data_IF_839306269515
#
_entry.id   IF_839306269515
#
_cell.length_a   1.000
_cell.length_b   1.000
_cell.length_c   1.000
_cell.angle_alpha   90.00
_cell.angle_beta   90.00
_cell.angle_gamma   90.00
#
_symmetry.space_group_name_H-M   'P 1'
#
loop_
_entity.id
_entity.type
_entity.pdbx_description
1 polymer ?
#
# COMPACT_ATOMS: atom_id res chain seq x y z
N UNK A 1 -21.03 46.51 -39.90
CA UNK A 1 -19.18 46.78 -39.12
C UNK A 1 -19.53 45.75 -38.23
N UNK A 2 -19.26 44.29 -38.41
CA UNK A 2 -19.61 42.80 -37.64
C UNK A 2 -17.92 43.43 -36.86
N UNK A 3 -18.01 43.04 -35.26
CA UNK A 3 -16.85 42.80 -34.63
C UNK A 3 -16.03 41.03 -35.13
N UNK A 4 -15.07 41.31 -35.19
CA UNK A 4 -14.18 40.23 -34.83
C UNK A 4 -13.82 39.41 -33.71
N UNK A 5 -14.74 38.47 -33.24
CA UNK A 5 -14.15 37.82 -31.89
C UNK A 5 -12.73 37.03 -32.19
N UNK A 6 -11.77 37.91 -31.61
CA UNK A 6 -10.54 36.72 -31.76
C UNK A 6 -10.15 35.52 -30.33
N UNK A 7 -10.66 34.87 -30.63
CA UNK A 7 -10.58 33.30 -29.76
C UNK A 7 -9.04 33.21 -29.46
N UNK A 8 -9.06 33.53 -28.31
CA UNK A 8 -7.23 33.36 -27.46
C UNK A 8 -7.55 31.81 -27.48
N UNK A 9 -6.75 30.58 -28.10
CA UNK A 9 -7.32 29.34 -27.67
C UNK A 9 -5.68 29.01 -26.55
N UNK A 10 -5.94 28.93 -25.46
CA UNK A 10 -4.84 28.93 -24.56
C UNK A 10 -4.11 27.21 -24.35
N UNK A 11 -3.31 27.12 -25.43
CA UNK A 11 -2.53 25.70 -24.99
C UNK A 11 -2.15 25.49 -23.64
N UNK A 12 -3.08 24.54 -23.45
CA UNK A 12 -2.16 23.62 -21.73
C UNK A 12 -1.28 23.21 -22.22
N UNK A 13 0.06 23.76 -21.78
CA UNK A 13 1.78 23.29 -21.61
C UNK A 13 1.32 22.04 -21.31
N UNK A 14 1.57 20.65 -21.79
CA UNK A 14 1.80 19.71 -21.26
C UNK A 14 2.73 19.57 -20.43
N UNK A 15 2.43 18.39 -19.09
CA UNK A 15 3.45 18.88 -18.03
C UNK A 15 4.21 17.90 -18.04
N UNK A 16 5.87 18.82 -18.14
CA UNK A 16 7.24 18.39 -17.99
C UNK A 16 7.13 16.96 -18.14
N UNK A 17 7.72 16.01 -19.30
CA UNK A 17 8.33 14.66 -18.52
C UNK A 17 8.79 14.53 -17.23
N UNK A 18 8.30 14.19 -16.60
CA UNK A 18 9.07 13.72 -14.92
C UNK A 18 10.40 13.36 -15.29
N UNK A 19 11.52 14.02 -14.71
CA UNK A 19 12.73 13.75 -14.12
C UNK A 19 12.67 11.85 -13.35
N UNK A 20 12.54 10.92 -14.12
CA UNK A 20 12.14 9.52 -13.18
C UNK A 20 13.80 8.81 -13.09
N UNK A 21 14.31 9.90 -11.71
CA UNK A 21 15.45 8.85 -11.54
C UNK A 21 14.96 7.69 -10.85
N UNK A 22 15.87 6.80 -10.97
CA UNK A 22 15.76 5.30 -11.22
C UNK A 22 16.63 4.90 -9.83
N UNK A 23 16.00 3.87 -8.48
CA UNK A 23 17.04 3.85 -7.37
C UNK A 23 17.00 2.37 -7.47
N UNK A 24 17.93 1.57 -6.66
CA UNK A 24 18.98 0.41 -7.16
C UNK A 24 17.72 -0.80 -7.29
N UNK A 25 17.57 -1.50 -7.74
CA UNK A 25 16.29 -2.20 -7.56
C UNK A 25 16.77 -3.43 -6.44
N UNK A 26 15.29 -3.84 -6.20
CA UNK A 26 15.13 -5.40 -4.82
C UNK A 26 16.24 -6.17 -5.93
N UNK A 27 17.08 -6.85 -5.18
CA UNK A 27 17.67 -8.06 -5.58
C UNK A 27 16.63 -9.25 -6.51
N UNK A 28 15.50 -9.15 -5.65
CA UNK A 28 14.40 -9.98 -6.54
C UNK A 28 13.17 -8.93 -6.64
N UNK A 29 12.43 -9.68 -7.88
CA UNK A 29 11.18 -9.35 -7.97
C UNK A 29 10.41 -9.32 -7.34
N UNK A 30 9.23 -8.74 -6.77
CA UNK A 30 8.58 -9.33 -5.69
C UNK A 30 7.05 -8.30 -6.04
N UNK A 31 6.22 -9.19 -5.46
CA UNK A 31 4.60 -8.80 -5.03
C UNK A 31 4.08 -8.45 -4.02
N UNK A 32 2.75 -8.24 -3.45
CA UNK A 32 2.19 -8.65 -2.18
C UNK A 32 3.08 -8.57 -0.52
N UNK A 33 3.69 -7.46 -0.65
CA UNK A 33 5.02 -6.87 0.30
C UNK A 33 4.10 -5.70 0.87
N UNK A 34 4.98 -4.98 2.01
CA UNK A 34 5.07 -4.00 2.69
C UNK A 34 5.96 -3.37 2.54
N UNK A 35 5.42 -2.23 2.52
CA UNK A 35 6.45 -0.84 2.37
C UNK A 35 6.06 0.30 3.58
N UNK A 36 7.47 0.79 3.75
CA UNK A 36 7.08 2.12 5.26
C UNK A 36 8.53 3.01 4.68
N UNK A 37 8.21 4.22 4.81
CA UNK A 37 9.18 5.11 4.74
C UNK A 37 9.31 5.62 6.57
N UNK A 38 10.72 5.94 7.04
CA UNK A 38 11.21 6.28 8.32
C UNK A 38 12.57 7.52 8.12
N UNK A 39 12.26 8.45 8.48
CA UNK A 39 13.50 9.72 7.86
C UNK A 39 13.62 9.50 6.35
N UNK A 40 14.71 9.08 6.24
CA UNK A 40 15.10 9.35 4.79
C UNK A 40 15.54 7.89 4.10
N UNK A 41 14.44 7.11 4.79
CA UNK A 41 15.27 5.40 4.61
C UNK A 41 13.66 4.85 4.05
N UNK A 42 13.91 4.30 3.07
CA UNK A 42 12.33 3.47 2.53
C UNK A 42 13.00 2.05 3.56
N UNK A 43 11.48 1.40 3.56
CA UNK A 43 11.90 -0.36 3.94
C UNK A 43 10.78 -1.29 3.34
N UNK A 44 11.17 -2.03 3.29
CA UNK A 44 10.28 -3.50 2.26
C UNK A 44 10.33 -4.32 3.32
N UNK A 45 9.05 -5.37 3.08
CA UNK A 45 9.11 -6.66 4.07
C UNK A 45 8.87 -7.63 3.70
N UNK A 46 8.78 -8.85 3.69
CA UNK A 46 8.23 -10.20 3.10
C UNK A 46 8.01 -9.93 1.74
N UNK A 47 7.11 -10.68 1.18
CA UNK A 47 6.49 -10.28 -0.01
C UNK A 47 6.29 -11.79 -1.22
N UNK A 48 5.87 -11.80 -2.03
CA UNK A 48 6.34 -12.93 -3.16
C UNK A 48 7.13 -13.09 -4.27
N UNK A 49 7.70 -13.76 -5.03
CA UNK A 49 8.82 -13.63 -5.78
C UNK A 49 8.41 -14.87 -6.65
N UNK A 50 7.41 -15.71 -6.46
CA UNK A 50 6.84 -16.28 -7.76
C UNK A 50 6.33 -16.57 -8.67
N UNK A 51 5.67 -16.89 -9.07
CA UNK A 51 4.67 -16.86 -10.03
C UNK A 51 3.34 -16.66 -9.34
N UNK A 52 2.58 -15.54 -10.29
CA UNK A 52 1.11 -15.45 -9.56
C UNK A 52 0.07 -16.94 -8.96
N UNK A 53 -0.40 -16.65 -7.56
CA UNK A 53 -1.57 -17.97 -7.86
C UNK A 53 -0.45 -19.02 -7.14
N UNK A 54 1.10 -19.05 -7.22
CA UNK A 54 1.66 -19.83 -6.92
C UNK A 54 2.42 -19.94 -5.67
N UNK A 55 1.92 -20.04 -4.58
CA UNK A 55 2.65 -19.53 -3.50
C UNK A 55 2.91 -20.85 -2.78
N UNK A 56 4.18 -20.96 -2.33
CA UNK A 56 5.06 -21.50 -1.45
C UNK A 56 5.91 -21.13 -0.24
N UNK A 57 6.28 -21.65 1.02
CA UNK A 57 7.60 -21.68 1.55
C UNK A 57 8.48 -21.47 0.64
N UNK A 58 8.87 -21.54 -0.24
CA UNK A 58 10.05 -21.18 -0.70
C UNK A 58 10.20 -20.03 -1.54
N UNK A 59 8.57 -19.36 -2.36
CA UNK A 59 8.27 -18.00 -2.54
C UNK A 59 8.24 -16.93 -1.63
N UNK A 60 7.69 -17.04 -0.65
CA UNK A 60 7.46 -16.31 0.34
C UNK A 60 8.59 -15.54 0.66
N UNK A 61 8.54 -14.71 1.27
CA UNK A 61 10.09 -13.92 1.80
C UNK A 61 9.47 -13.52 3.39
N UNK A 62 10.03 -12.75 3.68
CA UNK A 62 10.88 -12.34 5.24
C UNK A 62 11.57 -11.71 5.75
N UNK A 63 12.48 -11.30 4.45
CA UNK A 63 13.50 -10.65 4.64
C UNK A 63 13.01 -9.35 5.01
N UNK A 64 13.79 -8.24 5.75
CA UNK A 64 13.38 -6.73 5.82
C UNK A 64 14.71 -5.93 5.16
N UNK A 65 14.44 -4.98 3.98
CA UNK A 65 15.63 -4.36 3.28
C UNK A 65 15.29 -3.13 3.58
N UNK A 66 16.05 -2.16 3.44
CA UNK A 66 16.70 -1.06 3.67
C UNK A 66 17.21 0.09 3.34
N UNK A 67 16.50 0.77 2.30
CA UNK A 67 17.60 1.60 1.17
C UNK A 67 17.52 3.37 1.62
N UNK A 68 18.26 3.55 2.42
CA UNK A 68 19.34 5.24 2.27
C UNK A 68 18.95 5.82 1.13
N UNK A 69 18.38 6.75 1.47
CA UNK A 69 18.18 7.84 0.29
C UNK A 69 18.59 8.87 0.16
N UNK A 70 19.74 9.20 1.42
CA UNK A 70 20.85 9.84 1.37
C UNK A 70 22.22 9.22 0.78
N UNK A 71 22.11 7.86 0.37
CA UNK A 71 23.08 7.73 -0.48
C UNK A 71 22.36 6.16 -1.40
N UNK A 72 21.90 6.14 -2.15
CA UNK A 72 21.21 5.02 -2.52
C UNK A 72 21.83 4.24 -3.33
N UNK A 73 23.02 3.94 -2.77
CA UNK A 73 24.02 2.96 -3.77
C UNK A 73 23.06 1.35 -3.53
N UNK A 74 23.04 0.82 -2.71
CA UNK A 74 22.19 -0.30 -2.56
C UNK A 74 21.36 -0.75 -1.36
N UNK A 75 20.37 -1.64 -1.65
CA UNK A 75 19.69 -2.22 -0.74
C UNK A 75 20.41 -2.60 0.96
N UNK A 76 20.01 -2.56 1.96
CA UNK A 76 20.74 -2.98 2.87
C UNK A 76 19.75 -4.25 3.43
N UNK A 77 20.39 -5.51 3.72
CA UNK A 77 19.16 -6.42 4.64
C UNK A 77 19.33 -6.12 5.82
N UNK A 78 17.94 -6.14 6.62
CA UNK A 78 18.42 -6.02 8.71
C UNK A 78 17.47 -7.68 9.02
N UNK A 79 17.68 -7.63 9.94
CA UNK A 79 17.17 -8.64 10.86
C UNK A 79 15.30 -8.60 10.44
N UNK A 80 15.17 -9.53 9.86
CA UNK A 80 14.03 -10.51 9.33
C UNK A 80 13.02 -10.84 10.05
N UNK A 81 11.92 -11.65 9.74
CA UNK A 81 11.18 -12.36 10.06
C UNK A 81 10.37 -13.15 9.89
N UNK A 82 8.92 -13.44 10.34
CA UNK A 82 7.97 -14.68 9.74
C UNK A 82 8.28 -14.22 7.93
N UNK A 83 8.01 -15.62 7.08
CA UNK A 83 7.87 -15.54 5.48
C UNK A 83 6.37 -14.70 5.43
N UNK A 84 6.03 -13.79 4.72
CA UNK A 84 4.79 -13.18 4.71
C UNK A 84 4.31 -12.63 3.37
N UNK A 85 2.97 -13.19 2.66
CA UNK A 85 2.71 -11.51 1.86
C UNK A 85 1.40 -11.34 2.35
N UNK A 86 1.30 -9.96 1.26
CA UNK A 86 -0.58 -9.76 1.37
C UNK A 86 -0.30 -9.48 3.31
N UNK A 87 0.30 -8.32 3.54
CA UNK A 87 0.40 -8.26 5.22
C UNK A 87 0.82 -6.63 4.71
N UNK A 88 0.11 -5.76 5.93
CA UNK A 88 0.47 -3.85 5.94
C UNK A 88 1.89 -3.89 6.55
N UNK A 89 2.92 -2.88 6.49
CA UNK A 89 3.92 -2.85 7.34
C UNK A 89 3.62 -0.71 7.07
N UNK A 90 3.74 -0.58 7.79
CA UNK A 90 3.79 1.31 7.94
C UNK A 90 4.43 1.76 9.44
N UNK A 91 4.35 2.69 9.15
CA UNK A 91 5.82 3.65 9.95
C UNK A 91 5.00 4.41 11.30
N UNK A 92 5.17 4.57 12.10
CA UNK A 92 4.88 4.94 13.56
C UNK A 92 5.93 5.70 14.71
N UNK A 93 6.03 6.93 14.87
CA UNK A 93 7.21 7.51 15.27
C UNK A 93 8.76 6.66 15.39
N UNK A 94 9.04 7.13 14.04
CA UNK A 94 10.22 6.26 13.79
C UNK A 94 10.40 4.81 14.14
N UNK A 95 9.20 4.15 13.94
CA UNK A 95 9.42 2.30 13.72
C UNK A 95 8.46 1.76 12.92
N UNK A 96 8.62 0.96 12.28
CA UNK A 96 7.79 0.07 11.54
C UNK A 96 6.85 -0.52 12.32
N UNK A 97 5.95 -0.90 11.70
CA UNK A 97 4.47 -1.70 12.33
C UNK A 97 4.21 -2.91 11.22
N UNK A 98 4.52 -3.65 11.68
CA UNK A 98 3.49 -5.44 10.51
C UNK A 98 2.66 -5.37 11.35
N UNK A 99 1.50 -5.95 10.57
CA UNK A 99 0.20 -6.65 10.77
C UNK A 99 -0.34 -7.43 9.95
N UNK A 100 -0.58 -8.64 10.40
CA UNK A 100 -0.93 -9.85 9.70
C UNK A 100 -0.52 -9.91 8.27
N UNK A 101 -0.84 -10.45 7.80
CA UNK A 101 -0.56 -10.91 6.15
C UNK A 101 -0.83 -12.90 5.61
N UNK A 102 -0.74 -13.24 5.03
CA UNK A 102 -0.42 -14.64 4.86
C UNK A 102 0.62 -15.84 4.32
N UNK A 103 0.35 -16.91 5.04
CA UNK A 103 1.62 -17.79 5.20
C UNK A 103 1.23 -19.11 4.57
N UNK A 104 2.01 -19.56 3.12
CA UNK A 104 2.08 -20.69 3.24
C UNK A 104 2.46 -22.03 3.52
N UNK A 105 1.98 -22.95 3.62
CA UNK A 105 2.66 -24.40 4.26
C UNK A 105 2.89 -25.49 3.61
N UNK A 106 2.42 -25.46 2.58
CA UNK A 106 3.44 -26.29 1.42
C UNK A 106 4.16 -25.65 0.71
N UNK A 107 5.16 -26.84 0.55
CA UNK A 107 6.36 -26.38 -1.02
C UNK A 107 5.87 -26.26 -2.22
N UNK A 108 6.41 -26.07 -2.86
CA UNK A 108 6.64 -25.02 -4.41
C UNK A 108 5.76 -26.30 -5.04
N UNK A 109 6.01 -27.76 -4.75
CA UNK A 109 5.51 -28.81 -5.95
C UNK A 109 3.80 -29.23 -5.30
N UNK A 110 3.84 -28.52 -4.18
CA UNK A 110 2.41 -28.97 -3.14
C UNK A 110 1.28 -28.16 -4.14
N UNK A 111 0.00 -28.94 -3.77
CA UNK A 111 -0.58 -27.81 -3.90
C UNK A 111 -0.99 -26.59 -2.77
N UNK A 112 -1.11 -25.52 -3.30
CA UNK A 112 -1.31 -23.94 -2.26
C UNK A 112 -2.25 -24.74 -1.13
N UNK A 113 -1.37 -24.31 0.28
CA UNK A 113 -1.78 -24.22 1.34
C UNK A 113 -1.57 -22.77 2.14
N UNK A 114 -2.29 -21.91 2.03
CA UNK A 114 -2.01 -20.73 2.93
C UNK A 114 -3.33 -20.39 3.60
N UNK A 115 -2.51 -20.08 5.19
CA UNK A 115 -3.37 -19.08 6.28
C UNK A 115 -3.03 -17.80 5.96
N UNK A 116 -3.92 -16.93 6.41
CA UNK A 116 -3.83 -15.71 7.32
C UNK A 116 -3.54 -15.93 8.71
N UNK A 117 -2.58 -14.49 8.58
CA UNK A 117 -2.07 -15.16 10.68
C UNK A 117 -2.41 -14.13 11.11
N UNK A 118 -2.37 -13.91 12.15
CA UNK A 118 -2.37 -12.85 13.31
C UNK A 118 -1.72 -12.16 14.10
N UNK A 119 -0.62 -11.85 13.78
CA UNK A 119 1.04 -11.69 13.98
C UNK A 119 1.53 -9.89 13.73
N UNK A 120 1.31 -9.58 14.72
CA UNK A 120 1.67 -8.19 14.74
C UNK A 120 2.76 -7.78 15.15
N UNK A 121 4.18 -6.75 14.93
CA UNK A 121 5.33 -6.58 15.30
C UNK A 121 6.12 -5.59 14.93
N UNK A 122 6.83 -4.60 16.06
CA UNK A 122 7.23 -3.82 16.02
C UNK A 122 8.50 -3.65 15.75
N UNK A 123 9.11 -3.33 14.38
CA UNK A 123 11.06 -3.21 14.32
C UNK A 123 11.00 -1.74 14.93
N UNK A 124 12.18 -1.62 15.70
CA UNK A 124 13.17 -0.37 16.36
C UNK A 124 14.45 -0.35 15.06
N UNK A 125 14.26 0.56 14.54
CA UNK A 125 15.62 0.51 13.34
C UNK A 125 16.79 0.69 14.30
N UNK A 126 16.91 1.86 15.61
CA UNK A 126 18.01 1.78 15.98
C UNK A 126 18.75 0.71 16.88
N UNK A 127 17.71 -0.04 17.22
CA UNK A 127 17.80 -1.48 17.88
C UNK A 127 18.24 -2.55 17.39
N UNK A 128 17.64 -2.50 15.44
CA UNK A 128 17.88 -3.83 14.51
C UNK A 128 16.92 -4.86 15.27
N UNK A 129 15.66 -4.55 16.48
CA UNK A 129 15.08 -5.26 17.17
C UNK A 129 13.78 -5.62 16.54
N UNK A 130 13.03 -7.13 16.27
CA UNK A 130 11.52 -6.79 16.33
C UNK A 130 11.03 -7.30 17.60
N UNK A 131 9.67 -6.65 18.31
CA UNK A 131 8.78 -6.37 19.20
C UNK A 131 7.78 -6.80 18.95
N UNK A 132 7.37 -8.33 19.22
CA UNK A 132 5.63 -8.76 19.25
C UNK A 132 4.67 -7.84 19.97
N UNK A 133 3.77 -7.19 19.32
CA UNK A 133 2.63 -5.95 19.80
C UNK A 133 1.37 -7.40 20.04
N UNK A 134 0.34 -6.88 20.41
CA UNK A 134 -0.72 -7.38 20.93
C UNK A 134 -1.61 -7.99 19.61
N UNK A 135 -1.45 -9.62 19.21
CA UNK A 135 -1.95 -9.69 17.80
C UNK A 135 -3.61 -9.54 17.01
N UNK A 136 -3.74 -9.37 16.19
CA UNK A 136 -5.04 -9.27 15.33
C UNK A 136 -6.37 -10.08 16.37
N UNK A 137 -7.09 -9.90 16.64
CA UNK A 137 -8.30 -10.52 17.48
C UNK A 137 -8.75 -11.86 16.26
N UNK A 138 -8.33 -11.97 14.93
CA UNK A 138 -8.50 -12.97 13.73
C UNK A 138 -7.59 -12.88 12.49
N UNK A 139 -6.93 -14.02 12.33
CA UNK A 139 -6.01 -13.93 10.90
C UNK A 139 -7.05 -13.06 10.09
N UNK A 140 -6.01 -12.48 9.58
CA UNK A 140 -6.06 -11.43 8.26
C UNK A 140 -5.03 -11.24 7.21
N UNK A 141 -5.12 -11.43 6.17
CA UNK A 141 -4.35 -11.19 4.55
C UNK A 141 -5.16 -10.18 3.88
N UNK A 142 -4.33 -9.66 2.78
CA UNK A 142 -4.81 -8.66 1.39
C UNK A 142 -5.98 -7.59 2.09
N UNK A 143 -5.48 -6.96 3.18
CA UNK A 143 -5.58 -5.93 3.62
C UNK A 143 -5.02 -4.91 3.77
N UNK A 144 -5.05 -3.91 4.18
CA UNK A 144 -3.87 -2.33 4.56
C UNK A 144 -4.32 -1.87 5.89
N UNK A 145 -3.12 -1.20 6.10
CA UNK A 145 -3.22 -0.59 7.28
C UNK A 145 -2.87 1.15 7.23
N UNK A 146 -3.31 1.73 7.84
CA UNK A 146 -2.96 2.78 8.17
C UNK A 146 -2.76 3.96 9.49
N UNK A 147 -1.70 4.72 10.10
CA UNK A 147 -1.98 5.52 10.64
C UNK A 147 -2.06 6.90 11.08
N UNK A 148 -3.33 6.72 11.77
CA UNK A 148 -3.76 8.36 11.77
C UNK A 148 -3.66 9.07 13.93
N UNK A 149 -2.14 9.83 13.62
CA UNK A 149 -1.87 10.20 15.26
C UNK A 149 -1.59 8.72 15.78
N UNK A 150 -1.85 8.60 16.98
CA UNK A 150 -1.32 7.21 17.58
C UNK A 150 -2.28 6.02 17.59
N UNK A 151 -3.36 6.06 16.40
CA UNK A 151 -4.57 5.26 15.81
C UNK A 151 -3.61 4.66 14.92
N UNK A 152 -3.53 3.13 15.17
CA UNK A 152 -3.04 2.33 14.03
C UNK A 152 -5.39 1.60 13.12
N UNK A 153 -5.50 1.83 11.81
CA UNK A 153 -6.08 1.28 11.56
C UNK A 153 -6.27 0.33 10.61
N UNK A 154 -6.81 -1.06 10.35
CA UNK A 154 -7.06 -2.07 9.76
C UNK A 154 -8.02 -2.29 9.06
N UNK A 155 -8.17 -2.19 7.99
CA UNK A 155 -9.19 -2.26 7.60
C UNK A 155 -9.24 -3.07 5.85
N UNK A 156 -10.73 -4.09 5.54
CA UNK A 156 -10.73 -4.65 4.61
C UNK A 156 -9.73 -6.46 4.54
N UNK A 157 -9.77 -6.74 3.47
CA UNK A 157 -8.40 -8.31 4.32
C UNK A 157 -9.96 -9.30 3.22
N UNK A 158 -9.19 -10.69 3.73
CA UNK A 158 -10.49 -11.64 3.97
C UNK A 158 -8.78 -12.60 5.28
N UNK A 159 -9.60 -13.99 5.57
CA UNK A 159 -9.06 -15.27 6.29
C UNK A 159 -9.17 -16.34 5.26
N UNK A 160 -7.85 -16.63 5.47
CA UNK A 160 -7.41 -18.07 4.48
C UNK A 160 -7.15 -18.82 5.87
N UNK A 161 -8.08 -20.29 5.43
CA UNK A 161 -7.97 -20.93 6.62
C UNK A 161 -7.38 -22.38 5.70
N UNK A 162 -6.35 -22.39 5.17
CA UNK A 162 -5.58 -23.35 3.80
C UNK A 162 -6.63 -24.27 2.90
N UNK A 163 -5.79 -25.21 2.79
CA UNK A 163 -6.30 -25.81 1.10
C UNK A 163 -7.65 -26.97 1.39
N UNK A 164 -7.86 -26.80 2.74
CA UNK A 164 -9.34 -27.38 2.90
C UNK A 164 -10.16 -26.24 3.61
N UNK A 165 -9.84 -25.53 3.77
CA UNK A 165 -10.98 -24.06 4.64
C UNK A 165 -11.60 -23.24 3.46
N UNK A 166 -13.01 -23.26 4.28
CA UNK A 166 -13.32 -22.04 3.32
C UNK A 166 -12.47 -20.57 3.64
N UNK A 167 -12.10 -19.54 2.86
CA UNK A 167 -11.78 -18.20 2.80
C UNK A 167 -13.26 -17.10 3.34
N UNK A 168 -12.85 -16.22 4.07
CA UNK A 168 -13.99 -15.88 4.72
C UNK A 168 -13.36 -14.09 4.24
N UNK A 169 -14.43 -13.45 3.75
CA UNK A 169 -14.37 -11.84 3.32
C UNK A 169 -15.31 -11.16 4.90
N UNK A 170 -13.67 -10.45 5.25
CA UNK A 170 -14.61 -9.71 6.27
C UNK A 170 -15.31 -7.99 6.02
N UNK A 171 -16.23 -8.26 7.00
CA UNK A 171 -17.01 -6.89 7.11
C UNK A 171 -16.53 -6.27 7.95
N UNK A 172 -15.46 -6.22 8.58
CA UNK A 172 -15.24 -4.57 9.88
C UNK A 172 -13.87 -5.06 9.76
N UNK A 173 -13.02 -4.11 10.32
CA UNK A 173 -11.96 -3.74 10.46
C UNK A 173 -11.86 -3.77 12.43
N UNK A 174 -10.23 -2.92 12.19
CA UNK A 174 -10.07 -2.67 13.94
C UNK A 174 -9.03 -1.47 14.30
N UNK A 175 -8.74 -1.25 15.10
CA UNK A 175 -8.22 -0.14 15.65
C UNK A 175 -7.31 -0.79 16.86
N UNK A 176 -5.90 0.03 17.11
CA UNK A 176 -5.00 -0.38 17.87
C UNK A 176 -4.43 1.17 18.18
N UNK A 177 -4.32 1.80 19.76
CA UNK A 177 -3.41 2.67 19.93
C UNK A 177 -2.00 2.27 20.17
N UNK A 178 -1.34 2.99 19.54
CA UNK A 178 0.08 2.47 19.48
C UNK A 178 0.39 3.78 20.16
N UNK A 179 0.33 4.28 20.62
CA UNK A 179 0.83 5.28 22.07
C UNK A 179 0.86 4.61 23.33
N UNK A 180 -0.06 4.03 23.31
CA UNK A 180 -0.21 3.26 24.75
C UNK A 180 0.42 2.19 24.64
N UNK A 181 1.24 1.46 25.40
CA UNK A 181 1.63 0.02 25.43
C UNK A 181 0.87 -0.96 26.22
N UNK A 182 0.54 -1.93 25.75
CA UNK A 182 -0.38 -2.95 26.17
C UNK A 182 -1.93 -2.56 25.76
N UNK A 183 -2.24 -1.52 25.05
CA UNK A 183 -3.64 -1.76 24.67
C UNK A 183 -4.30 -2.42 23.55
N UNK A 184 -5.46 -2.64 23.37
CA UNK A 184 -6.19 -3.86 23.30
C UNK A 184 -7.01 -3.72 21.63
N UNK A 185 -7.02 -4.44 20.77
CA UNK A 185 -7.72 -4.22 19.96
C UNK A 185 -8.91 -3.85 19.81
N UNK A 186 -9.75 -2.78 19.11
CA UNK A 186 -11.47 -2.19 19.19
C UNK A 186 -11.89 -2.76 18.04
N UNK A 187 -12.57 -3.32 18.10
CA UNK A 187 -13.54 -3.63 16.57
C UNK A 187 -14.13 -2.26 15.85
N UNK A 188 -14.11 -1.94 14.91
CA UNK A 188 -14.39 -1.10 13.96
C UNK A 188 -15.41 -1.37 13.14
N UNK A 189 -16.44 -1.08 12.78
CA UNK A 189 -17.81 -0.78 11.48
C UNK A 189 -17.19 -1.05 10.53
N UNK A 190 -16.65 -1.22 9.50
CA UNK A 190 -16.84 -1.06 7.53
C UNK A 190 -17.92 -1.48 6.92
N UNK A 191 -18.41 -0.50 5.88
CA UNK A 191 -19.22 -0.48 5.02
C UNK A 191 -19.35 -1.12 3.55
N UNK A 192 -18.02 -2.06 3.48
CA UNK A 192 -17.75 -3.11 2.68
C UNK A 192 -16.98 -4.38 3.11
N UNK A 193 -16.81 -5.47 2.04
CA UNK A 193 -16.54 -6.46 2.01
C UNK A 193 -15.16 -6.32 0.95
N UNK A 194 -13.83 -5.99 0.87
CA UNK A 194 -13.08 -5.48 0.09
C UNK A 194 -11.40 -6.14 0.27
N UNK A 195 -10.63 -6.72 -0.24
CA UNK A 195 -9.54 -7.15 -0.08
C UNK A 195 -8.59 -6.59 -1.65
N UNK A 196 -7.05 -6.38 -1.56
CA UNK A 196 -6.33 -5.94 -2.20
C UNK A 196 -6.83 -4.73 -2.39
N UNK A 197 -6.86 -3.96 -1.53
CA UNK A 197 -7.01 -2.56 -1.79
C UNK A 197 -5.86 -1.84 -1.23
N UNK A 198 -5.89 -0.44 -0.94
CA UNK A 198 -5.13 0.37 -0.40
C UNK A 198 -5.62 1.36 0.49
N UNK A 199 -4.54 1.26 1.54
CA UNK A 199 -5.17 2.81 2.53
C UNK A 199 -3.49 3.99 2.53
N UNK A 200 -4.57 4.80 3.39
CA UNK A 200 -3.53 6.27 3.64
C UNK A 200 -4.98 6.53 4.75
N UNK A 201 -3.95 7.69 5.53
CA UNK A 201 -4.67 8.24 6.69
C UNK A 201 -4.15 9.92 6.14
N UNK A 202 -4.56 10.65 6.19
CA UNK A 202 -4.64 12.57 5.95
C UNK A 202 -5.72 13.35 6.63
N UNK A 203 -5.43 14.29 7.08
CA UNK A 203 -5.91 14.85 7.83
C UNK A 203 -7.07 14.37 9.04
N UNK A 204 -7.05 13.37 9.53
CA UNK A 204 -8.02 12.95 10.44
C UNK A 204 -8.52 11.96 10.07
N UNK A 205 -8.70 11.50 8.64
CA UNK A 205 -9.24 10.61 7.98
C UNK A 205 -8.44 9.53 7.30
N UNK A 206 -8.65 8.44 7.46
CA UNK A 206 -8.60 7.47 6.59
C UNK A 206 -9.49 7.02 5.71
N UNK A 207 -8.39 6.63 4.12
CA UNK A 207 -8.92 6.37 2.72
C UNK A 207 -8.85 5.25 2.80
N UNK A 208 -9.83 4.27 2.09
CA UNK A 208 -9.79 2.72 1.80
C UNK A 208 -9.73 3.21 0.00
N UNK A 209 -8.76 2.92 -0.68
CA UNK A 209 -9.22 2.75 -2.22
C UNK A 209 -8.55 1.50 -3.08
N UNK A 210 -10.01 1.67 -3.61
CA UNK A 210 -10.22 -0.02 -4.82
C UNK A 210 -10.14 -1.11 -4.15
N UNK A 211 -9.39 -2.34 -4.30
CA UNK A 211 -9.67 -3.46 -4.02
C UNK A 211 -10.87 -4.29 -4.76
N UNK A 212 -10.98 -5.56 -4.46
CA UNK A 212 -11.65 -6.69 -4.72
C UNK A 212 -12.81 -6.84 -4.11
N UNK A 213 -13.77 -6.91 -4.67
CA UNK A 213 -15.44 -7.26 -4.06
C UNK A 213 -15.43 -8.89 -3.84
N UNK A 214 -16.47 -9.22 -3.15
CA UNK A 214 -17.12 -10.87 -2.57
C UNK A 214 -17.69 -11.64 -4.15
N UNK A 215 -17.22 -10.98 -5.27
CA UNK A 215 -17.20 -11.40 -6.70
C UNK A 215 -15.87 -11.46 -7.20
N UNK A 216 -15.15 -10.68 -6.70
CA UNK A 216 -13.71 -11.17 -7.30
C UNK A 216 -13.82 -10.18 -8.75
N UNK A 217 -14.07 -8.53 -8.43
CA UNK A 217 -14.68 -7.21 -9.23
C UNK A 217 -14.13 -6.61 -8.57
N UNK A 218 -13.27 -5.81 -9.51
CA UNK A 218 -12.21 -4.53 -9.30
C UNK A 218 -13.44 -3.81 -9.22
N UNK A 219 -13.31 -2.60 -7.92
CA UNK A 219 -13.88 -1.34 -7.40
C UNK A 219 -12.67 0.14 -7.70
N UNK A 220 -13.68 0.80 -7.97
CA UNK A 220 -12.85 2.39 -7.82
C UNK A 220 -13.29 2.87 -6.89
N UNK A 221 -13.94 2.28 -6.28
CA UNK A 221 -14.59 2.97 -4.69
C UNK A 221 -13.73 2.74 -3.54
N UNK A 222 -13.45 4.51 -3.02
CA UNK A 222 -13.10 5.14 -2.33
C UNK A 222 -13.73 5.32 -0.69
N UNK A 223 -14.12 4.59 0.27
CA UNK A 223 -14.38 5.06 1.57
C UNK A 223 -13.74 5.26 2.15
N UNK A 224 -14.05 6.83 3.11
CA UNK A 224 -13.75 7.72 4.03
C UNK A 224 -13.79 7.83 5.35
N UNK A 225 -13.56 6.97 6.25
CA UNK A 225 -13.25 7.15 7.97
C UNK A 225 -13.00 8.49 7.90
N UNK A 226 -13.50 8.86 9.31
CA UNK A 226 -13.19 10.14 9.74
C UNK A 226 -12.81 9.78 11.23
N UNK A 227 -11.78 9.72 11.32
CA UNK A 227 -11.11 9.37 13.19
C UNK A 227 -12.31 9.90 14.12
N UNK A 228 -12.41 11.20 14.27
CA UNK A 228 -12.87 12.09 15.33
C UNK A 228 -14.30 11.64 14.83
N UNK A 229 -14.97 11.55 14.36
CA UNK A 229 -16.26 11.39 14.00
C UNK A 229 -16.91 9.85 14.55
N UNK A 230 -16.29 8.83 13.74
CA UNK A 230 -16.07 7.81 14.01
C UNK A 230 -17.30 6.85 12.29
N UNK A 231 -17.40 7.50 12.25
CA UNK A 231 -17.88 7.67 10.89
C UNK A 231 -17.67 7.40 9.36
N UNK A 232 -18.35 6.94 8.57
CA UNK A 232 -18.05 6.48 7.24
C UNK A 232 -18.86 7.27 6.17
N UNK A 233 -17.93 7.90 5.15
CA UNK A 233 -18.53 8.71 3.90
C UNK A 233 -17.66 7.67 2.78
N UNK A 234 -18.73 7.99 1.34
CA UNK A 234 -17.82 8.19 0.44
C UNK A 234 -16.81 9.25 -0.06
N UNK A 235 -15.42 8.92 -0.51
CA UNK A 235 -14.62 9.68 -1.39
C UNK A 235 -15.02 9.76 -2.94
N UNK A 236 -14.23 10.48 -3.93
CA UNK A 236 -14.21 10.62 -5.22
C UNK A 236 -13.90 8.84 -5.70
N UNK A 237 -14.50 8.39 -6.83
CA UNK A 237 -13.85 7.22 -6.92
C UNK A 237 -12.60 7.06 -7.95
N UNK A 238 -11.30 6.10 -8.09
CA UNK A 238 -10.21 6.03 -8.90
C UNK A 238 -10.99 6.72 -10.23
N UNK A 239 -10.14 7.49 -10.52
CA UNK A 239 -10.25 7.75 -12.36
C UNK A 239 -9.98 6.41 -12.95
N UNK A 240 -10.15 6.30 -14.69
CA UNK A 240 -9.95 5.48 -15.18
C UNK A 240 -10.76 3.79 -15.41
N UNK A 241 -10.32 3.02 -16.11
CA UNK A 241 -10.53 1.67 -16.28
C UNK A 241 -10.82 1.01 -14.70
N UNK A 242 -11.69 -0.11 -14.69
CA UNK A 242 -11.98 -0.98 -13.74
C UNK A 242 -10.43 -1.54 -12.89
N UNK A 243 -9.66 -2.33 -13.77
CA UNK A 243 -8.08 -2.74 -13.15
C UNK A 243 -7.32 -1.28 -12.28
N UNK A 244 -8.03 -0.64 -12.63
CA UNK A 244 -7.07 0.72 -11.59
C UNK A 244 -7.64 0.31 -10.10
N UNK A 245 -8.61 0.01 -9.78
CA UNK A 245 -9.29 -0.72 -8.34
C UNK A 245 -8.24 -1.82 -7.96
N UNK A 246 -7.54 -2.68 -8.60
CA UNK A 246 -6.99 -3.67 -8.37
C UNK A 246 -5.25 -3.43 -7.63
N UNK A 247 -5.50 -3.33 -6.21
CA UNK A 247 -4.01 -3.15 -5.84
C UNK A 247 -3.40 -1.82 -6.32
N UNK A 248 -4.19 -0.94 -6.18
CA UNK A 248 -3.77 0.40 -6.15
C UNK A 248 -2.40 0.61 -4.83
N UNK A 249 -1.50 1.76 -5.24
CA UNK A 249 -0.67 2.15 -4.18
C UNK A 249 -0.58 3.49 -4.00
N UNK A 250 -0.61 3.82 -2.60
CA UNK A 250 -1.25 4.98 -2.32
C UNK A 250 0.18 5.74 -0.97
N UNK A 251 0.25 7.05 -0.83
CA UNK A 251 1.55 7.46 0.13
C UNK A 251 0.14 8.92 0.25
N UNK A 252 0.96 9.45 1.37
CA UNK A 252 0.48 10.82 1.99
C UNK A 252 2.11 11.35 1.84
N UNK A 253 1.88 12.60 0.60
CA UNK A 253 2.91 13.41 0.89
C UNK A 253 2.68 15.34 1.59
N UNK A 254 3.33 15.79 1.76
CA UNK A 254 2.65 16.99 2.29
C UNK A 254 1.68 17.17 2.81
N UNK A 255 0.97 16.45 3.42
CA UNK A 255 -0.87 16.66 3.57
C UNK A 255 -1.56 16.18 2.76
N UNK A 256 -0.80 15.39 1.21
CA UNK A 256 -1.65 15.24 0.51
C UNK A 256 -1.97 14.02 -0.13
N UNK A 257 -3.08 13.24 0.00
CA UNK A 257 -3.45 11.84 -0.88
C UNK A 257 -2.69 11.78 -2.08
N UNK A 258 -1.77 10.74 -2.76
CA UNK A 258 -1.47 10.58 -3.64
C UNK A 258 -1.77 8.92 -4.25
N UNK A 259 -1.80 8.43 -5.32
CA UNK A 259 -2.17 7.23 -5.72
C UNK A 259 -1.37 6.80 -7.47
N UNK A 260 -1.44 5.95 -6.74
CA UNK A 260 -0.73 5.35 -8.50
C UNK A 260 -1.58 3.55 -8.85
N UNK A 261 -2.40 3.66 -9.23
CA UNK A 261 -3.31 2.77 -10.67
C UNK A 261 -2.93 1.89 -11.11
N UNK A 262 -3.16 0.86 -11.67
CA UNK A 262 -2.92 0.23 -12.54
C UNK A 262 -2.38 0.39 -14.11
N UNK A 263 -2.88 1.71 -14.05
CA UNK A 263 -2.87 2.51 -15.64
C UNK A 263 -1.46 3.27 -15.76
N UNK A 264 -0.44 3.11 -14.30
CA UNK A 264 0.01 3.90 -14.17
C UNK A 264 0.27 5.35 -13.97
N UNK A 265 -0.87 6.16 -13.86
CA UNK A 265 -0.69 7.47 -13.49
C UNK A 265 -0.69 7.62 -12.35
N UNK A 266 0.18 8.95 -12.05
CA UNK A 266 -0.26 9.27 -10.59
C UNK A 266 -0.90 10.19 -10.47
N UNK A 267 -1.87 10.23 -9.72
CA UNK A 267 -2.97 10.76 -8.92
C UNK A 267 -3.15 11.58 -7.69
N UNK A 268 -3.41 12.83 -7.37
CA UNK A 268 -3.03 13.31 -6.21
C UNK A 268 -5.11 13.81 -5.73
N UNK A 269 -5.29 13.79 -4.76
CA UNK A 269 -6.56 14.30 -4.30
C UNK A 269 -6.04 15.57 -4.17
N UNK A 270 -7.82 16.27 -4.24
CA UNK A 270 -7.44 17.94 -4.75
C UNK A 270 -7.57 18.20 -2.78
N UNK A 271 -7.55 19.20 -2.36
CA UNK A 271 -7.52 19.92 -0.96
C UNK A 271 -9.34 19.85 -0.60
N UNK A 272 -10.12 20.02 -1.51
CA UNK A 272 -11.29 19.53 -0.71
C UNK A 272 -11.88 18.54 -0.93
N UNK A 273 -10.94 17.44 -1.29
CA UNK A 273 -11.05 15.89 -1.17
C UNK A 273 -12.37 15.27 -2.52
N UNK A 274 -12.85 16.32 -2.87
CA UNK A 274 -13.52 16.04 -4.22
C UNK A 274 -13.43 15.49 -5.45
N UNK A 275 -12.09 15.29 -6.08
CA UNK A 275 -11.74 15.04 -7.71
C UNK A 275 -10.29 14.23 -7.00
N UNK A 276 -9.73 13.38 -7.92
CA UNK A 276 -7.89 13.30 -8.18
C UNK A 276 -8.01 14.23 -9.91
N UNK A 277 -6.46 14.53 -9.23
CA UNK A 277 -6.04 15.31 -10.76
C UNK A 277 -4.62 14.79 -10.76
N UNK A 278 -4.21 14.51 -12.24
CA UNK A 278 -3.42 13.30 -12.76
C UNK A 278 -2.27 14.52 -12.46
N UNK A 279 -1.19 13.88 -11.84
CA UNK A 279 0.13 14.89 -11.44
C UNK A 279 1.35 13.96 -11.73
N UNK A 280 1.11 12.62 -12.55
CA UNK A 280 2.50 12.06 -12.81
C UNK A 280 2.20 11.02 -13.09
N UNK A 281 3.15 10.58 -14.28
CA UNK A 281 2.94 9.15 -14.94
C UNK A 281 4.09 8.11 -14.75
N UNK A 282 4.21 6.84 -14.14
CA UNK A 282 4.92 6.04 -14.01
C UNK A 282 5.74 5.50 -15.80
N UNK A 283 7.15 5.89 -15.83
CA UNK A 283 7.46 4.78 -16.94
C UNK A 283 6.74 3.32 -17.67
N UNK A 284 6.62 2.74 -16.35
CA UNK A 284 6.24 1.20 -16.43
C UNK A 284 5.01 1.29 -15.26
N UNK A 285 4.06 1.17 -16.33
CA UNK A 285 2.13 0.76 -15.40
C UNK A 285 2.87 -0.45 -14.44
N UNK A 286 2.06 -0.45 -13.66
CA UNK A 286 2.21 -1.66 -12.19
C UNK A 286 1.24 -1.81 -11.15
N UNK A 287 0.84 -3.44 -11.15
CA UNK A 287 -0.38 -2.78 -9.87
C UNK A 287 0.36 -4.33 -8.76
N UNK A 288 -0.02 -4.35 -7.66
CA UNK A 288 0.29 -4.90 -6.08
C UNK A 288 1.70 -4.30 -5.95
N UNK A 289 2.13 -3.06 -6.23
CA UNK A 289 3.45 -2.71 -5.55
C UNK A 289 2.51 -1.72 -4.13
N UNK A 290 3.85 -0.90 -3.75
CA UNK A 290 4.16 0.46 -3.00
C UNK A 290 4.58 1.18 -3.01
N UNK A 291 4.01 2.11 -2.86
CA UNK A 291 4.35 3.82 -2.61
C UNK A 291 4.75 4.56 -1.62
N UNK A 292 5.90 5.12 -1.70
CA UNK A 292 6.09 5.74 -0.38
C UNK A 292 6.41 7.17 -0.77
N UNK A 293 6.18 8.35 0.24
CA UNK A 293 6.59 9.47 -0.17
C UNK A 293 8.11 9.63 0.15
N UNK A 294 8.71 10.33 -1.20
CA UNK A 294 10.63 10.34 -1.27
C UNK A 294 10.91 12.07 -0.71
N UNK A 295 12.10 12.36 -0.65
CA UNK A 295 12.56 13.56 -1.16
C UNK A 295 12.06 14.36 -2.11
N UNK A 296 11.94 15.72 -1.88
CA UNK A 296 12.09 16.82 -3.52
C UNK A 296 10.91 16.69 -3.76
N UNK A 297 9.67 16.07 -3.11
CA UNK A 297 8.41 16.24 -4.26
C UNK A 297 7.90 14.72 -5.14
N UNK A 298 9.15 13.98 -4.25
CA UNK A 298 8.98 12.73 -5.38
C UNK A 298 7.99 11.38 -4.70
N UNK A 299 7.52 10.45 -5.53
CA UNK A 299 7.04 9.75 -5.09
C UNK A 299 7.82 8.13 -5.18
N UNK A 300 7.94 7.51 -4.34
CA UNK A 300 8.78 6.29 -5.02
C UNK A 300 7.66 4.72 -5.01
N UNK A 301 7.84 4.70 -5.89
CA UNK A 301 6.88 3.52 -6.43
C UNK A 301 7.80 2.15 -6.51
N UNK A 302 7.54 1.43 -5.49
CA UNK A 302 8.55 0.26 -5.45
C UNK A 302 8.01 -0.96 -6.30
N UNK A 303 8.45 -1.92 -6.67
CA UNK A 303 8.16 -3.29 -7.50
C UNK A 303 6.88 -3.80 -8.04
N UNK A 304 6.39 -4.54 -7.53
CA UNK A 304 4.78 -4.96 -7.69
C UNK A 304 4.67 -5.92 -8.66
N UNK A 305 3.84 -5.85 -9.76
CA UNK A 305 3.59 -6.79 -11.33
C UNK A 305 3.15 -5.76 -12.26
N UNK A 306 3.86 -6.20 -13.47
CA UNK A 306 3.27 -5.88 -14.89
C UNK A 306 2.38 -6.96 -15.72
N UNK A 307 1.91 -6.47 -16.80
CA UNK A 307 0.85 -8.00 -17.61
C UNK A 307 2.17 -8.95 -17.76
N UNK A 308 2.47 -10.20 -17.40
CA UNK A 308 3.03 -11.68 -17.00
C UNK A 308 4.09 -11.21 -16.57
N UNK A 309 4.82 -10.75 -16.32
CA UNK A 309 5.89 -10.44 -15.13
C UNK A 309 5.98 -9.50 -13.69
N UNK A 310 6.52 -9.96 -12.72
CA UNK A 310 7.35 -9.26 -11.13
C UNK A 310 7.97 -8.63 -11.93
N UNK A 311 7.80 -7.22 -10.64
CA UNK A 311 9.07 -6.27 -11.21
C UNK A 311 9.58 -6.27 -9.60
N UNK A 312 11.24 -5.62 -10.11
CA UNK A 312 12.18 -5.13 -9.00
C UNK A 312 12.41 -4.05 -9.12
N UNK A 313 12.13 -3.30 -10.06
CA UNK A 313 12.28 -1.99 -10.17
C UNK A 313 12.03 -0.85 -8.99
N UNK A 314 12.11 0.10 -8.88
CA UNK A 314 12.03 1.23 -7.85
C UNK A 314 11.81 2.52 -8.43
N UNK A 315 11.15 3.24 -8.63
CA UNK A 315 10.69 4.25 -9.45
C UNK A 315 10.64 5.51 -9.03
N UNK A 316 11.47 6.66 -9.01
CA UNK A 316 10.49 7.70 -8.35
C UNK A 316 10.29 8.60 -9.36
N UNK A 317 8.95 9.10 -8.90
CA UNK A 317 8.23 9.72 -9.73
C UNK A 317 7.60 11.40 -9.23
N UNK A 318 8.27 12.27 -9.97
CA UNK A 318 8.06 13.97 -9.51
C UNK A 318 7.18 14.24 -9.61
N UNK A 319 6.23 14.77 -8.63
CA UNK A 319 4.92 15.43 -8.35
C UNK A 319 4.49 16.75 -8.76
N UNK A 320 5.85 17.42 -8.76
CA UNK A 320 5.97 19.00 -8.92
C UNK A 320 6.05 19.72 -7.16
N UNK A 321 6.39 21.13 -7.56
CA UNK A 321 6.61 21.88 -6.47
C UNK A 321 4.90 22.55 -6.49
N UNK A 322 4.36 22.85 -5.27
CA UNK A 322 2.98 23.63 -5.46
C UNK A 322 2.92 24.55 -6.21
#
# INVERSE_FOLDING_TARGET
MLPTFTGLLAVLASPPAADNSHYPDLAAAISSFGAAMIGDSVYVYGGHSGRAHNYSTETTLGELRRLDLKNPSKWEELPGGPKLQGLALVAYRGRLVRVGGMQPQNGKSEKTDTKSQTTCAMFEPKAGKWTEIDPLPEPRSSHDAAVAGDMLYVFGGWQLNGKDGKSEWLDHGWSLDLGKWGSKWKKVEQPFQRRALTMAAVAGKVYVIGGLNTKGETELTVNVYDTKAGKWSEGPPLPGEKMNGFTPASAVMDGRLYVTPADGKGYRLTEKGDKWEEVAKLREPRFVARMVAGPEHKLIVIAGASPGSLLASVEAVDVGSR
#
